data_IF_477253307654
#
_entry.id   IF_477253307654
#
_cell.length_a   1.000
_cell.length_b   1.000
_cell.length_c   1.000
_cell.angle_alpha   90.00
_cell.angle_beta   90.00
_cell.angle_gamma   90.00
#
_symmetry.space_group_name_H-M   'P 1'
#
loop_
_entity.id
_entity.type
_entity.pdbx_description
1 polymer ?
#
# COMPACT_ATOMS: atom_id res chain seq x y z
N UNK A 1 -28.14 48.08 27.72
CA UNK A 1 -28.24 46.61 26.74
C UNK A 1 -26.97 46.29 25.93
N UNK A 2 -26.54 44.88 26.14
CA UNK A 2 -25.52 44.36 26.38
C UNK A 2 -25.23 43.57 24.62
N UNK A 3 -24.33 44.17 24.01
CA UNK A 3 -24.36 43.25 22.13
C UNK A 3 -24.04 41.88 23.15
N UNK A 4 -24.70 41.07 22.28
CA UNK A 4 -24.26 39.74 21.98
C UNK A 4 -23.02 39.21 21.45
N UNK A 5 -22.12 38.88 22.11
CA UNK A 5 -21.20 37.63 21.55
C UNK A 5 -21.03 37.36 20.48
N UNK A 6 -19.93 37.84 19.53
CA UNK A 6 -19.41 37.29 18.59
C UNK A 6 -18.32 35.99 18.93
N UNK A 7 -19.03 34.66 18.63
CA UNK A 7 -18.17 33.18 18.82
C UNK A 7 -19.03 32.10 17.91
N UNK A 8 -18.94 32.38 16.32
CA UNK A 8 -19.18 31.22 15.62
C UNK A 8 -18.24 31.19 14.08
N UNK A 9 -17.13 30.98 14.22
CA UNK A 9 -15.86 31.05 13.54
C UNK A 9 -14.74 30.54 13.94
N UNK A 10 -15.01 29.16 14.50
CA UNK A 10 -13.31 28.35 14.90
C UNK A 10 -14.18 26.61 14.50
N UNK A 11 -15.71 26.21 14.72
CA UNK A 11 -15.88 24.84 14.63
C UNK A 11 -15.52 23.99 13.05
N UNK A 12 -15.11 25.12 12.04
CA UNK A 12 -15.45 24.49 10.27
C UNK A 12 -14.14 23.84 10.09
N UNK A 13 -13.04 24.16 10.43
CA UNK A 13 -11.74 24.33 10.45
C UNK A 13 -10.96 22.43 10.59
N UNK A 14 -11.82 21.87 11.84
CA UNK A 14 -11.35 20.85 12.47
C UNK A 14 -11.86 19.73 11.26
N UNK A 15 -13.27 19.86 10.69
CA UNK A 15 -13.69 18.60 9.79
C UNK A 15 -12.73 18.65 8.49
N UNK A 16 -12.32 18.99 8.12
CA UNK A 16 -11.70 19.46 6.52
C UNK A 16 -10.41 18.26 6.50
N UNK A 17 -9.76 18.58 7.88
CA UNK A 17 -8.29 17.85 7.89
C UNK A 17 -8.58 16.07 8.24
N UNK A 18 -9.20 15.61 8.90
CA UNK A 18 -9.91 13.93 8.88
C UNK A 18 -10.33 13.73 7.66
N UNK A 19 -11.48 14.35 6.57
CA UNK A 19 -11.65 14.18 5.40
C UNK A 19 -10.77 13.56 4.45
N UNK A 20 -9.87 14.77 4.88
CA UNK A 20 -8.44 14.48 3.41
C UNK A 20 -7.55 13.27 3.73
N UNK A 21 -7.33 13.16 4.93
CA UNK A 21 -6.61 12.16 5.53
C UNK A 21 -6.90 10.80 4.96
N UNK A 22 -8.22 10.69 5.30
CA UNK A 22 -9.19 9.44 5.36
C UNK A 22 -9.33 9.36 3.60
N UNK A 23 -9.55 10.07 2.64
CA UNK A 23 -8.87 10.18 1.02
C UNK A 23 -7.47 9.45 0.73
N UNK A 24 -6.74 10.66 1.34
CA UNK A 24 -5.37 9.89 1.17
C UNK A 24 -4.77 8.59 1.44
N UNK A 25 -5.20 8.02 2.42
CA UNK A 25 -4.94 6.90 2.82
C UNK A 25 -5.78 6.06 1.94
N UNK A 26 -6.69 6.42 1.40
CA UNK A 26 -7.90 5.76 0.57
C UNK A 26 -6.46 5.17 -0.76
N UNK A 27 -6.18 6.70 -1.26
CA UNK A 27 -5.14 6.55 -2.56
C UNK A 27 -4.23 5.70 -2.61
N UNK A 28 -3.57 5.74 -1.25
CA UNK A 28 -2.29 5.27 -0.70
C UNK A 28 -2.22 3.53 -1.08
N UNK A 29 -3.25 3.43 -0.29
CA UNK A 29 -4.15 2.04 -0.18
C UNK A 29 -4.08 1.25 -1.37
N UNK A 30 -5.07 2.12 -2.08
CA UNK A 30 -5.30 1.85 -3.50
C UNK A 30 -3.95 1.42 -4.50
N UNK A 31 -2.96 2.49 -4.65
CA UNK A 31 -1.78 2.66 -5.16
C UNK A 31 -1.14 1.26 -4.78
N UNK A 32 -1.12 1.13 -3.50
CA UNK A 32 -0.26 -0.36 -2.98
C UNK A 32 -0.66 -1.42 -3.15
N UNK A 33 -1.92 -1.84 -3.58
CA UNK A 33 -2.81 -2.95 -3.98
C UNK A 33 -2.49 -2.94 -5.61
N UNK A 34 -2.46 -1.98 -6.50
CA UNK A 34 -2.11 -2.31 -7.55
C UNK A 34 -1.00 -2.29 -8.21
N UNK A 35 -0.28 -2.19 -7.25
CA UNK A 35 1.65 -1.95 -7.65
C UNK A 35 1.88 -3.57 -7.06
N UNK A 36 0.67 -4.42 -6.11
CA UNK A 36 1.24 -5.67 -5.20
C UNK A 36 2.02 -6.30 -6.44
N UNK A 37 1.57 -7.04 -7.72
CA UNK A 37 2.11 -7.77 -8.20
C UNK A 37 2.92 -6.95 -9.46
N UNK A 38 2.93 -5.96 -9.18
CA UNK A 38 3.54 -5.43 -10.37
C UNK A 38 4.88 -4.82 -9.87
N UNK A 39 5.72 -4.58 -8.62
CA UNK A 39 6.53 -4.47 -7.93
C UNK A 39 7.19 -5.51 -6.93
N UNK A 40 8.49 -5.32 -6.46
CA UNK A 40 8.87 -5.37 -5.20
C UNK A 40 9.14 -4.69 -4.19
N UNK A 41 8.19 -4.74 -3.14
CA UNK A 41 7.96 -4.61 -1.67
C UNK A 41 8.21 -5.20 -0.43
N UNK A 42 8.40 -4.44 0.58
CA UNK A 42 8.48 -4.82 1.93
C UNK A 42 6.88 -4.84 2.67
N UNK A 43 5.97 -4.40 2.14
CA UNK A 43 4.77 -3.81 2.65
C UNK A 43 4.44 -5.51 1.84
N UNK A 44 3.04 -5.90 2.98
CA UNK A 44 2.29 -6.71 2.58
C UNK A 44 1.14 -6.59 2.91
N UNK A 45 -0.11 -7.09 1.93
CA UNK A 45 -1.28 -6.77 2.33
C UNK A 45 -1.26 -8.12 2.92
N UNK A 46 -2.17 -8.02 4.35
CA UNK A 46 -2.45 -9.00 5.34
C UNK A 46 -4.12 -10.15 4.57
N UNK A 47 -4.02 -10.19 3.32
CA UNK A 47 -4.66 -11.29 2.70
C UNK A 47 -6.19 -11.64 2.85
N UNK A 48 -7.23 -10.66 3.52
CA UNK A 48 -8.48 -11.05 3.44
C UNK A 48 -8.83 -10.12 2.65
N UNK A 49 -10.54 -10.26 2.31
CA UNK A 49 -11.20 -9.43 1.65
C UNK A 49 -11.82 -8.51 2.45
N UNK A 50 -11.65 -7.30 1.76
CA UNK A 50 -11.56 -5.98 1.86
C UNK A 50 -11.16 -5.40 3.11
N UNK A 51 -11.17 -3.99 3.24
CA UNK A 51 -10.19 -3.14 4.52
C UNK A 51 -9.20 -4.47 5.16
N UNK A 52 -8.63 -5.02 4.62
CA UNK A 52 -7.09 -6.07 5.48
C UNK A 52 -6.56 -4.58 5.78
N UNK A 53 -5.39 -4.42 6.23
CA UNK A 53 -4.16 -3.90 6.82
C UNK A 53 -3.40 -4.03 5.85
N UNK A 54 -2.29 -3.17 5.10
CA UNK A 54 -0.90 -3.26 4.31
C UNK A 54 -0.58 -3.23 5.72
N UNK A 55 0.73 -4.09 6.22
CA UNK A 55 2.04 -4.30 6.94
C UNK A 55 3.10 -3.94 6.34
N UNK A 56 4.11 -3.23 7.12
CA UNK A 56 4.90 -2.74 6.31
C UNK A 56 6.35 -2.65 7.72
N UNK A 57 7.18 -3.28 7.39
CA UNK A 57 7.89 -3.28 8.50
C UNK A 57 9.28 -1.85 7.90
N UNK A 58 9.40 -0.84 8.75
CA UNK A 58 10.33 -0.14 8.37
C UNK A 58 11.47 0.54 9.44
N UNK A 59 12.62 0.56 9.56
CA UNK A 59 13.61 0.90 10.72
C UNK A 59 12.97 -0.07 11.71
N UNK A 60 13.02 0.32 12.85
CA UNK A 60 12.92 -0.31 14.17
C UNK A 60 11.27 0.01 14.76
N UNK A 61 9.63 -0.60 13.45
CA UNK A 61 8.50 0.26 13.55
C UNK A 61 8.18 -0.92 12.55
N UNK A 62 6.65 -1.01 12.88
CA UNK A 62 5.72 -1.92 12.17
C UNK A 62 4.76 -1.17 11.89
N UNK A 63 4.39 -0.68 10.52
CA UNK A 63 3.72 0.05 10.48
C UNK A 63 2.52 -0.62 9.49
N UNK A 64 1.46 -0.44 10.00
CA UNK A 64 0.12 -1.01 9.58
C UNK A 64 -0.71 0.38 8.94
N UNK A 65 -1.21 -0.35 7.79
CA UNK A 65 -2.16 1.27 7.35
C UNK A 65 -3.79 0.30 6.63
N UNK A 66 -4.79 0.95 7.05
CA UNK A 66 -6.00 0.73 5.99
C UNK A 66 -6.34 1.90 5.31
N UNK A 67 -7.71 1.70 4.54
CA UNK A 67 -8.13 2.94 4.10
C UNK A 67 -8.48 4.29 4.59
N UNK A 68 -9.02 3.55 6.08
CA UNK A 68 -9.20 4.64 7.23
C UNK A 68 -8.83 5.02 8.25
N UNK A 69 -7.54 3.66 8.84
CA UNK A 69 -6.44 4.50 10.08
C UNK A 69 -5.71 3.90 9.66
N UNK A 70 -4.41 4.15 10.54
CA UNK A 70 -2.86 3.71 10.05
C UNK A 70 -2.44 3.70 11.73
N UNK A 71 -1.99 2.24 11.89
CA UNK A 71 -0.90 1.81 13.40
C UNK A 71 0.41 1.55 13.60
N UNK A 72 1.10 1.78 14.52
CA UNK A 72 2.88 1.77 14.18
C UNK A 72 2.91 1.13 15.98
N UNK A 73 3.67 0.29 15.78
CA UNK A 73 4.36 -0.32 16.98
C UNK A 73 5.91 -0.66 16.67
N UNK A 74 6.81 -0.82 17.69
CA UNK A 74 7.83 -1.09 17.66
C UNK A 74 8.35 -2.59 17.48
N UNK A 75 9.38 -2.93 16.10
CA UNK A 75 9.66 -4.55 15.51
C UNK A 75 10.67 -4.71 16.47
N UNK A 76 10.18 -5.29 17.49
CA UNK A 76 10.87 -6.42 18.66
C UNK A 76 10.48 -7.79 18.49
N UNK A 77 10.24 -8.01 17.32
CA UNK A 77 10.18 -9.48 16.77
C UNK A 77 10.82 -9.97 15.58
N UNK A 78 12.15 -9.35 15.66
CA UNK A 78 13.00 -10.40 14.82
C UNK A 78 13.65 -11.34 15.13
N UNK A 79 13.05 -12.53 13.84
CA UNK A 79 13.36 -14.05 14.27
C UNK A 79 12.13 -14.56 15.29
N UNK A 80 11.22 -13.97 15.08
CA UNK A 80 10.30 -14.47 16.23
C UNK A 80 8.85 -14.65 15.37
N UNK A 81 7.93 -15.08 16.31
CA UNK A 81 6.48 -15.31 15.71
C UNK A 81 5.78 -13.75 16.42
N UNK A 82 4.43 -13.48 15.79
CA UNK A 82 3.60 -12.46 16.59
C UNK A 82 2.33 -12.40 16.22
N UNK A 83 1.45 -12.24 17.26
CA UNK A 83 0.20 -12.58 17.02
C UNK A 83 -0.61 -10.94 17.24
N UNK A 84 -1.24 -10.68 16.44
CA UNK A 84 -1.79 -9.37 15.87
C UNK A 84 -3.37 -9.32 15.91
N UNK A 85 -4.28 -8.41 16.91
CA UNK A 85 -4.90 -8.11 16.73
C UNK A 85 -5.82 -6.93 15.79
N UNK A 86 -6.11 -7.17 14.70
CA UNK A 86 -6.47 -6.47 13.31
C UNK A 86 -7.97 -5.64 14.43
N UNK A 87 -7.92 -4.04 14.23
CA UNK A 87 -9.01 -3.80 14.68
C UNK A 87 -10.03 -3.48 13.46
N UNK A 88 -10.17 -3.69 12.38
CA UNK A 88 -10.70 -3.30 11.07
C UNK A 88 -10.62 -4.27 9.82
N UNK A 89 -11.15 -5.56 10.61
CA UNK A 89 -11.03 -6.77 9.79
C UNK A 89 -11.91 -7.95 10.32
N UNK A 90 -12.95 -8.51 9.46
CA UNK A 90 -13.00 -9.93 9.65
C UNK A 90 -12.56 -11.00 10.47
N UNK A 91 -11.02 -11.16 9.98
CA UNK A 91 -10.35 -12.07 10.90
C UNK A 91 -9.49 -11.32 11.74
N UNK A 92 -10.04 -11.18 12.95
CA UNK A 92 -9.13 -10.12 13.80
C UNK A 92 -7.47 -10.90 14.67
N UNK A 93 -7.17 -11.63 13.90
CA UNK A 93 -5.82 -11.94 14.01
C UNK A 93 -5.67 -12.66 13.54
N UNK A 94 -4.15 -11.98 13.37
CA UNK A 94 -3.37 -12.77 11.89
C UNK A 94 -1.56 -13.21 13.15
N UNK A 95 -1.44 -14.01 12.72
CA UNK A 95 0.28 -14.29 13.36
C UNK A 95 1.21 -14.17 12.29
N UNK A 96 1.98 -13.46 12.11
CA UNK A 96 3.12 -13.22 11.61
C UNK A 96 4.49 -13.60 11.83
N UNK A 97 5.05 -14.16 11.10
CA UNK A 97 6.98 -14.97 11.38
C UNK A 97 7.19 -13.49 10.66
N UNK A 98 8.41 -13.25 11.43
CA UNK A 98 9.43 -12.40 11.31
C UNK A 98 11.23 -13.15 11.10
N UNK A 99 11.55 -12.45 9.66
CA UNK A 99 12.93 -13.15 9.95
C UNK A 99 13.98 -12.39 10.84
N UNK A 100 15.18 -13.07 10.67
CA UNK A 100 16.36 -12.37 11.89
C UNK A 100 16.62 -10.91 11.52
N UNK A 101 16.49 -10.68 10.05
CA UNK A 101 16.62 -9.13 9.74
C UNK A 101 15.34 -7.85 10.08
N UNK A 102 14.21 -8.32 10.83
CA UNK A 102 13.31 -7.90 10.72
C UNK A 102 12.04 -7.85 9.65
N UNK A 103 12.06 -8.21 8.86
CA UNK A 103 11.24 -8.60 7.35
C UNK A 103 10.57 -9.76 7.58
N UNK A 104 9.47 -9.82 6.69
CA UNK A 104 7.90 -10.59 7.27
C UNK A 104 9.07 -12.02 6.53
N UNK A 105 8.53 -12.85 7.48
CA UNK A 105 8.84 -13.70 7.00
C UNK A 105 7.51 -14.85 6.31
N UNK A 106 6.65 -14.60 6.85
CA UNK A 106 5.12 -15.42 6.58
C UNK A 106 3.92 -14.68 7.54
N UNK A 107 3.16 -15.14 7.11
CA UNK A 107 1.49 -15.02 7.78
C UNK A 107 0.84 -16.38 7.89
N UNK A 108 -0.28 -16.39 8.77
CA UNK A 108 -1.23 -17.34 8.86
C UNK A 108 -1.96 -16.70 9.48
N UNK A 109 -3.52 -17.36 8.78
CA UNK A 109 -4.76 -17.17 9.76
C UNK A 109 -5.47 -18.35 10.08
N UNK A 110 -4.61 -19.11 10.23
CA UNK A 110 -5.07 -20.46 10.92
C UNK A 110 -5.65 -20.23 13.02
N UNK A 111 -6.57 -21.25 13.31
CA UNK A 111 -6.94 -20.92 14.27
C UNK A 111 -5.99 -20.79 15.90
N UNK A 112 -6.24 -19.61 16.40
CA UNK A 112 -5.46 -19.61 17.26
C UNK A 112 -5.46 -19.78 18.67
N UNK A 113 -5.03 -20.69 19.28
CA UNK A 113 -5.17 -20.62 21.28
C UNK A 113 -5.74 -19.71 21.98
N UNK A 114 -6.44 -19.88 23.35
CA UNK A 114 -6.50 -18.63 24.30
C UNK A 114 -5.22 -18.13 24.58
N UNK A 115 -4.49 -18.82 24.66
CA UNK A 115 -2.94 -17.94 25.44
C UNK A 115 -2.37 -17.15 24.61
N UNK A 116 -2.53 -17.51 22.73
CA UNK A 116 -1.63 -17.25 21.62
C UNK A 116 -2.48 -15.76 21.73
N UNK A 117 -4.08 -15.98 21.63
CA UNK A 117 -4.97 -14.72 21.74
C UNK A 117 -4.95 -13.74 22.64
N UNK A 118 -4.31 -14.17 23.97
CA UNK A 118 -4.52 -13.11 25.23
C UNK A 118 -2.85 -12.63 25.36
N UNK A 119 -2.22 -13.19 24.26
CA UNK A 119 -0.37 -12.44 24.10
C UNK A 119 -0.46 -11.51 22.44
N UNK A 120 -1.86 -11.35 22.18
CA UNK A 120 -1.91 -10.77 21.14
C UNK A 120 -1.60 -9.24 20.97
N UNK A 121 -0.80 -8.52 20.36
CA UNK A 121 -0.93 -7.22 20.23
C UNK A 121 -2.03 -6.34 19.64
N UNK A 122 -2.39 -5.31 20.66
CA UNK A 122 -3.73 -4.83 19.69
C UNK A 122 -3.49 -3.47 19.62
N UNK A 123 -2.63 -3.21 18.60
CA UNK A 123 -2.10 -1.75 18.09
C UNK A 123 -3.29 -1.13 17.39
N UNK A 124 -2.94 0.19 18.38
CA UNK A 124 -3.80 1.65 18.53
C UNK A 124 -4.43 2.50 17.22
N UNK A 125 -5.33 2.28 16.99
CA UNK A 125 -5.13 3.45 15.59
C UNK A 125 -5.21 4.53 15.45
N UNK A 126 -3.96 5.29 15.17
CA UNK A 126 -3.72 6.87 15.17
C UNK A 126 -2.97 7.27 13.52
N UNK A 127 -3.68 8.30 13.25
CA UNK A 127 -3.60 8.67 12.05
C UNK A 127 -2.70 10.20 11.87
N UNK A 128 -1.45 9.61 11.97
CA UNK A 128 -0.44 11.03 11.84
C UNK A 128 0.39 11.58 10.58
N UNK A 129 0.73 12.41 10.15
CA UNK A 129 1.44 12.63 8.87
C UNK A 129 2.67 11.87 9.00
N UNK A 130 3.45 11.47 9.59
CA UNK A 130 4.59 10.83 10.05
C UNK A 130 4.36 9.37 8.84
N UNK A 131 3.40 8.27 10.01
CA UNK A 131 3.13 7.43 9.32
C UNK A 131 2.73 7.19 7.96
N UNK A 132 2.28 8.05 7.63
CA UNK A 132 1.22 8.13 5.90
C UNK A 132 2.79 8.69 4.67
N UNK A 133 3.24 9.86 5.78
CA UNK A 133 5.27 9.88 4.58
C UNK A 133 6.02 8.25 5.04
N UNK A 134 5.50 7.45 5.60
CA UNK A 134 6.62 6.44 5.62
C UNK A 134 6.01 5.50 4.22
N UNK A 135 4.71 5.37 4.31
CA UNK A 135 4.12 4.33 3.53
C UNK A 135 4.16 5.17 1.98
N UNK A 136 4.54 6.51 1.56
CA UNK A 136 4.42 7.31 0.55
C UNK A 136 5.92 6.77 -0.09
N UNK A 137 6.91 6.56 1.13
CA UNK A 137 8.23 6.78 0.44
C UNK A 137 8.47 5.60 0.39
N UNK A 138 7.42 3.93 0.76
CA UNK A 138 7.40 2.67 -0.08
C UNK A 138 6.71 2.91 -1.26
N UNK A 139 5.74 3.65 -1.52
CA UNK A 139 5.22 3.62 -2.85
C UNK A 139 6.18 3.96 -3.63
N UNK A 140 7.32 5.00 -3.47
CA UNK A 140 8.09 5.80 -4.48
C UNK A 140 9.29 4.25 -4.51
N UNK A 141 9.59 3.27 -3.29
CA UNK A 141 10.49 2.47 -3.35
C UNK A 141 9.94 1.27 -4.16
N UNK A 142 8.54 1.09 -4.31
CA UNK A 142 8.15 0.01 -5.13
C UNK A 142 8.06 0.57 -6.43
N UNK A 143 7.64 1.70 -6.68
CA UNK A 143 7.69 2.00 -7.90
C UNK A 143 8.85 2.02 -8.48
N UNK A 144 10.07 2.91 -7.84
CA UNK A 144 11.37 2.56 -8.93
C UNK A 144 11.30 0.89 -8.89
N UNK A 145 10.59 -0.35 -8.14
CA UNK A 145 11.60 -1.48 -8.32
C UNK A 145 10.02 -2.51 -9.89
N UNK A 146 9.41 -1.41 -10.07
CA UNK A 146 8.79 -1.27 -11.22
C UNK A 146 9.56 -0.95 -12.31
N UNK A 147 10.53 -2.20 -13.26
CA UNK A 147 11.89 -1.36 -13.70
C UNK A 147 11.58 -2.27 -14.85
N UNK A 148 11.61 -1.24 -16.20
CA UNK A 148 11.65 -1.76 -17.55
C UNK A 148 13.04 -2.88 -17.90
N UNK A 149 13.85 -2.86 -17.29
CA UNK A 149 15.23 -3.45 -17.34
C UNK A 149 14.62 -5.19 -17.63
N UNK A 150 13.71 -6.01 -17.10
CA UNK A 150 12.59 -6.87 -17.38
C UNK A 150 11.92 -6.88 -18.21
N UNK A 151 12.22 -6.43 -19.86
CA UNK A 151 11.35 -7.10 -20.49
C UNK A 151 10.58 -8.35 -20.51
N UNK A 152 9.05 -8.64 -19.83
CA UNK A 152 8.38 -9.64 -20.29
C UNK A 152 8.27 -9.88 -18.78
N UNK A 153 8.54 -9.03 -17.76
CA UNK A 153 8.47 -9.55 -15.95
C UNK A 153 6.84 -9.11 -15.73
N UNK A 154 6.11 -8.13 -16.75
CA UNK A 154 4.78 -7.69 -15.93
C UNK A 154 3.89 -7.40 -17.26
N UNK A 155 2.84 -7.33 -17.23
CA UNK A 155 2.14 -6.92 -18.40
C UNK A 155 1.87 -5.49 -18.50
N UNK A 156 2.29 -5.36 -20.01
CA UNK A 156 2.43 -4.01 -20.37
C UNK A 156 0.91 -3.21 -19.68
N UNK A 157 -0.18 -3.48 -20.46
CA UNK A 157 -1.51 -3.11 -19.88
C UNK A 157 -1.52 -2.66 -18.24
N UNK A 158 -1.87 -3.50 -17.44
CA UNK A 158 -2.05 -3.91 -16.63
C UNK A 158 -0.67 -3.01 -15.43
N UNK A 159 -0.17 -3.02 -15.78
CA UNK A 159 0.97 -2.15 -15.56
C UNK A 159 1.05 -0.88 -15.31
N UNK A 160 0.54 -0.29 -16.81
CA UNK A 160 -0.16 1.31 -16.95
C UNK A 160 -1.16 1.56 -16.40
N UNK A 161 -2.20 0.74 -16.13
CA UNK A 161 -3.18 0.74 -15.46
C UNK A 161 -3.18 1.02 -13.81
N UNK A 162 -2.13 -0.18 -13.51
CA UNK A 162 -1.51 0.14 -12.08
C UNK A 162 -0.81 1.59 -11.50
N UNK A 163 -0.23 2.35 -12.40
CA UNK A 163 0.97 3.45 -12.98
C UNK A 163 -0.38 4.48 -12.53
N UNK A 164 -1.46 4.72 -13.36
CA UNK A 164 -2.57 5.79 -13.67
C UNK A 164 -3.31 5.66 -11.59
N UNK A 165 -3.02 4.09 -11.33
CA UNK A 165 -3.77 4.67 -10.12
C UNK A 165 -3.00 5.25 -9.24
N UNK A 166 -1.47 4.92 -9.31
CA UNK A 166 -1.22 5.97 -7.89
C UNK A 166 -0.82 7.25 -8.61
N UNK A 167 -1.14 8.19 -9.82
CA UNK A 167 -1.31 9.31 -9.82
C UNK A 167 -2.63 10.21 -9.00
N UNK A 168 -3.53 9.11 -8.30
CA UNK A 168 -4.36 9.72 -7.44
C UNK A 168 -3.38 10.15 -6.31
N UNK A 169 -2.32 9.37 -5.59
CA UNK A 169 -1.45 9.78 -4.67
C UNK A 169 -0.66 11.27 -4.60
N UNK A 170 -1.13 12.08 -3.78
CA UNK A 170 -0.63 13.59 -3.83
C UNK A 170 0.95 13.23 -2.72
N UNK A 171 1.92 13.07 -3.88
CA UNK A 171 3.35 13.37 -3.17
C UNK A 171 4.52 13.12 -4.73
N UNK A 172 4.72 14.29 -4.80
CA UNK A 172 5.84 14.71 -5.74
C UNK A 172 6.87 13.96 -6.20
N UNK A 173 7.33 13.40 -5.37
CA UNK A 173 8.61 11.97 -5.49
C UNK A 173 7.84 10.73 -6.35
N UNK A 174 6.15 10.55 -5.65
CA UNK A 174 5.90 9.66 -6.73
C UNK A 174 5.85 9.60 -7.77
N UNK A 175 4.92 11.00 -7.97
CA UNK A 175 5.23 11.28 -9.24
C UNK A 175 6.00 11.14 -10.17
N UNK A 176 7.15 11.50 -9.59
CA UNK A 176 8.68 11.95 -10.48
C UNK A 176 8.77 10.72 -10.89
N UNK A 177 8.62 9.12 -10.33
CA UNK A 177 8.75 7.91 -10.07
C UNK A 177 7.97 7.39 -11.72
N UNK A 178 6.68 7.87 -11.05
CA UNK A 178 5.39 7.27 -12.12
C UNK A 178 5.91 8.39 -13.25
N UNK A 179 6.65 9.35 -13.89
CA UNK A 179 6.85 9.70 -15.50
C UNK A 179 8.21 8.84 -15.83
N UNK A 180 8.62 8.80 -15.02
CA UNK A 180 10.31 7.76 -15.52
C UNK A 180 9.48 6.39 -16.00
N UNK A 181 8.45 5.94 -15.25
CA UNK A 181 8.58 4.07 -15.99
C UNK A 181 7.10 4.38 -16.76
N UNK A 182 6.38 5.23 -16.88
CA UNK A 182 5.25 5.03 -17.78
C UNK A 182 5.22 4.62 -18.64
N UNK A 183 6.58 5.72 -19.68
CA UNK A 183 6.61 6.16 -21.11
C UNK A 183 7.11 4.85 -21.79
N UNK A 184 8.11 3.59 -20.84
CA UNK A 184 8.72 2.23 -21.11
C UNK A 184 7.29 1.38 -21.80
N UNK A 185 6.21 1.60 -20.03
CA UNK A 185 5.49 0.26 -20.89
C UNK A 185 4.89 1.04 -21.70
N UNK A 186 4.06 1.93 -22.16
CA UNK A 186 3.60 2.78 -23.31
C UNK A 186 4.29 2.01 -24.81
N UNK A 187 5.83 2.73 -24.38
CA UNK A 187 6.61 2.17 -25.56
C UNK A 187 6.31 0.11 -25.85
N UNK A 188 6.79 -0.15 -24.75
CA UNK A 188 6.16 -1.86 -24.70
C UNK A 188 4.79 -1.89 -25.22
N UNK A 189 3.84 -1.75 -24.90
CA UNK A 189 2.39 -1.78 -25.19
C UNK A 189 2.25 -1.59 -26.73
N UNK A 190 2.68 -0.86 -27.20
CA UNK A 190 2.98 -0.28 -29.10
C UNK A 190 3.78 -1.29 -29.80
N UNK A 191 5.14 -1.55 -29.05
CA UNK A 191 5.47 -2.78 -29.78
C UNK A 191 4.63 -4.31 -29.91
N UNK A 192 4.45 -4.50 -28.90
CA UNK A 192 3.75 -5.80 -28.79
C UNK A 192 2.41 -5.47 -29.56
N UNK A 193 1.55 -4.22 -29.88
CA UNK A 193 0.49 -4.56 -30.89
C UNK A 193 1.26 -4.85 -32.48
N UNK A 194 2.46 -4.12 -32.35
CA UNK A 194 2.82 -3.92 -33.81
C UNK A 194 3.60 -5.48 -34.52
N UNK A 195 3.93 -6.41 -33.40
CA UNK A 195 3.76 -7.55 -33.30
C UNK A 195 2.91 -8.72 -33.96
N UNK A 196 1.74 -8.14 -33.41
CA UNK A 196 0.64 -9.08 -33.65
C UNK A 196 0.04 -8.43 -35.37
N UNK A 197 0.07 -8.01 -35.59
CA UNK A 197 0.19 -7.35 -36.88
C UNK A 197 0.76 -8.50 -38.33
N UNK A 198 2.46 -8.11 -37.79
CA UNK A 198 3.22 -8.55 -38.70
C UNK A 198 2.95 -10.48 -38.61
N UNK A 199 2.63 -10.86 -37.81
CA UNK A 199 2.11 -12.34 -37.44
C UNK A 199 1.29 -13.06 -38.11
N UNK A 200 0.14 -12.33 -38.56
CA UNK A 200 -1.28 -12.11 -39.76
C UNK A 200 -1.27 -12.31 -41.02
N UNK A 201 0.25 -11.42 -41.68
CA UNK A 201 0.49 -10.99 -42.53
C UNK A 201 1.72 -12.81 -43.37
N UNK A 202 2.06 -12.72 -42.32
CA UNK A 202 3.00 -14.20 -42.20
C UNK A 202 2.08 -15.18 -42.99
N UNK A 203 1.52 -15.37 -42.34
CA UNK A 203 0.44 -16.81 -42.42
C UNK A 203 -0.40 -16.92 -43.68
N UNK A 204 -0.39 -16.13 -44.30
CA UNK A 204 -1.54 -16.04 -45.32
C UNK A 204 -1.00 -16.46 -46.71
N UNK A 205 0.22 -16.97 -46.43
CA UNK A 205 0.61 -17.25 -48.39
C UNK A 205 0.85 -19.04 -47.73
N UNK A 206 -0.17 -19.83 -48.76
CA UNK A 206 -0.11 -21.12 -48.96
C UNK A 206 -0.74 -21.27 -49.93
#
# INVERSE_FOLDING_TARGET
MKQLSVNLLVFSFLISTSALASQELKNVVRCHEALNDKSEGRSHKLGLETATPIVLPWGKHLYFITDSSSYVIDNKYSGKEAVFRLEDSKMPYVKISFQANGEIGGMSYAELSKEEKQKAEAPKAKLDGATLAIFKKDLVRRMNSVTGEYQNKYDPQGTIDALLECRNVNYPELQKSLDKQLPFYEKLLKKSGTKKYQQKESSGQK
#
